data_IF_899944985171
#
_entry.id   IF_899944985171
#
_cell.length_a   1.000
_cell.length_b   1.000
_cell.length_c   1.000
_cell.angle_alpha   90.00
_cell.angle_beta   90.00
_cell.angle_gamma   90.00
#
_symmetry.space_group_name_H-M   'P 1'
#
loop_
_entity.id
_entity.type
_entity.pdbx_description
1 polymer ?
#
# COMPACT_ATOMS: atom_id res chain seq x y z
N UNK A 1 -86.09 18.48 53.53
CA UNK A 1 -86.82 19.64 52.81
C UNK A 1 -86.39 19.80 51.42
N UNK A 2 -87.28 19.56 50.65
CA UNK A 2 -87.73 19.58 49.84
C UNK A 2 -87.48 21.19 49.02
N UNK A 3 -87.19 21.42 47.82
CA UNK A 3 -87.23 22.24 46.63
C UNK A 3 -87.40 21.20 45.49
N UNK A 4 -88.59 21.48 44.54
CA UNK A 4 -88.71 20.95 43.06
C UNK A 4 -88.98 22.89 42.58
N UNK A 5 -89.44 22.73 41.33
CA UNK A 5 -88.76 22.36 39.93
C UNK A 5 -89.14 23.88 39.43
N UNK A 6 -88.66 24.41 37.88
CA UNK A 6 -89.61 24.09 37.24
C UNK A 6 -88.85 23.51 35.37
N UNK A 7 -90.15 22.58 34.63
CA UNK A 7 -90.94 23.26 33.68
C UNK A 7 -90.04 24.73 32.89
N UNK A 8 -90.18 24.67 31.49
CA UNK A 8 -90.71 24.10 30.17
C UNK A 8 -90.05 24.06 28.63
N UNK A 9 -90.16 24.00 27.47
CA UNK A 9 -90.47 22.49 26.72
C UNK A 9 -89.30 23.18 25.05
N UNK A 10 -89.59 22.22 24.63
CA UNK A 10 -89.52 22.74 22.39
C UNK A 10 -88.58 21.85 22.13
N UNK A 11 -89.53 21.03 21.55
CA UNK A 11 -89.15 20.45 20.11
C UNK A 11 -87.39 21.21 19.78
N UNK A 12 -87.13 20.30 18.94
CA UNK A 12 -86.05 20.50 17.78
C UNK A 12 -85.12 19.66 17.42
N UNK A 13 -86.34 19.96 15.93
CA UNK A 13 -85.40 18.79 14.75
C UNK A 13 -84.15 18.05 14.70
N UNK A 14 -84.27 16.73 13.95
CA UNK A 14 -83.18 16.37 13.50
C UNK A 14 -82.70 17.50 12.49
N UNK A 15 -81.11 16.96 12.42
CA UNK A 15 -80.07 17.39 11.42
C UNK A 15 -78.60 16.25 11.73
N UNK A 16 -78.95 15.06 11.01
CA UNK A 16 -77.32 14.31 10.60
C UNK A 16 -76.72 14.93 9.70
N UNK A 17 -75.73 15.70 10.70
CA UNK A 17 -74.13 16.13 10.58
C UNK A 17 -73.43 14.67 9.95
N UNK A 18 -73.38 14.92 8.78
CA UNK A 18 -72.19 13.76 8.59
C UNK A 18 -70.46 13.94 8.85
N UNK A 19 -70.04 13.71 10.01
CA UNK A 19 -68.66 13.95 9.83
C UNK A 19 -68.28 13.98 9.63
N UNK A 20 -67.42 14.72 8.26
CA UNK A 20 -66.29 14.58 7.78
C UNK A 20 -64.98 14.24 8.55
N UNK A 21 -65.07 12.97 8.41
CA UNK A 21 -63.42 12.68 9.71
C UNK A 21 -62.46 12.98 8.17
N UNK A 22 -61.35 13.96 8.35
CA UNK A 22 -60.42 14.43 8.20
C UNK A 22 -59.50 12.99 7.50
N UNK A 23 -59.65 12.52 6.23
CA UNK A 23 -58.52 11.91 5.71
C UNK A 23 -57.14 11.70 6.32
N UNK A 24 -56.59 11.34 7.15
CA UNK A 24 -55.36 11.91 7.25
C UNK A 24 -54.75 10.94 5.99
N UNK A 25 -54.36 11.45 5.06
CA UNK A 25 -53.38 11.16 3.96
C UNK A 25 -52.25 10.88 4.79
N UNK A 26 -51.99 9.68 4.96
CA UNK A 26 -50.30 8.79 5.22
C UNK A 26 -49.93 8.85 3.87
N UNK A 27 -48.81 9.89 3.51
CA UNK A 27 -48.33 10.16 3.23
C UNK A 27 -47.52 8.70 2.56
N UNK A 28 -47.39 8.24 1.92
CA UNK A 28 -47.41 6.65 1.68
C UNK A 28 -45.83 7.60 1.12
N UNK A 29 -44.54 7.73 1.92
CA UNK A 29 -43.50 7.61 0.86
C UNK A 29 -43.16 6.68 0.19
N UNK A 30 -42.82 7.30 -0.60
CA UNK A 30 -42.47 6.28 -2.09
C UNK A 30 -41.56 5.51 -1.69
N UNK A 31 -41.46 4.12 -1.03
CA UNK A 31 -40.30 3.15 -1.41
C UNK A 31 -39.41 2.74 -2.06
N UNK A 32 -39.30 3.51 -3.42
CA UNK A 32 -38.48 4.02 -3.93
C UNK A 32 -37.20 5.00 -2.89
N UNK A 33 -36.23 3.71 -2.19
CA UNK A 33 -35.29 3.73 -1.38
C UNK A 33 -34.25 5.35 -1.52
N UNK A 34 -34.52 5.93 -0.26
CA UNK A 34 -33.38 6.33 -0.31
C UNK A 34 -31.98 5.70 -0.21
N UNK A 35 -31.24 6.02 -1.71
CA UNK A 35 -30.49 5.09 -2.23
C UNK A 35 -29.33 5.28 -0.70
N UNK A 36 -28.72 4.18 -0.30
CA UNK A 36 -28.36 3.90 1.27
C UNK A 36 -26.84 4.78 0.46
N UNK A 37 -26.62 5.75 1.62
CA UNK A 37 -25.26 7.05 1.11
C UNK A 37 -24.14 5.90 1.04
N UNK A 38 -23.29 6.08 -0.38
CA UNK A 38 -22.31 5.24 -0.64
C UNK A 38 -22.45 4.43 -1.35
N UNK A 39 -24.07 4.32 -1.52
CA UNK A 39 -24.56 2.52 -2.65
C UNK A 39 -23.79 3.14 -4.07
N UNK A 40 -23.78 4.67 -4.37
CA UNK A 40 -23.31 5.00 -5.51
C UNK A 40 -21.67 5.18 -5.85
N UNK A 41 -20.72 5.04 -4.85
CA UNK A 41 -19.43 4.43 -4.46
C UNK A 41 -19.02 3.41 -5.23
N UNK A 42 -18.27 3.57 -6.08
CA UNK A 42 -16.76 2.00 -5.97
C UNK A 42 -15.93 2.51 -5.65
N UNK A 43 -14.94 1.40 -4.64
CA UNK A 43 -13.97 1.51 -4.15
C UNK A 43 -13.17 0.34 -4.97
N UNK A 44 -11.77 0.58 -5.57
CA UNK A 44 -10.73 -0.45 -6.64
C UNK A 44 -9.26 -0.28 -5.46
N UNK A 45 -8.68 -1.30 -5.49
CA UNK A 45 -6.94 -0.98 -5.73
C UNK A 45 -6.68 -1.49 -7.16
N UNK A 46 -6.16 -0.06 -7.28
CA UNK A 46 -5.16 -0.71 -8.50
C UNK A 46 -4.04 -1.13 -8.13
N UNK A 47 -3.50 -1.92 -9.03
CA UNK A 47 -2.29 -2.94 -9.25
C UNK A 47 -1.43 -2.51 -10.12
N UNK A 48 -0.39 -1.78 -10.40
CA UNK A 48 0.54 -1.59 -11.85
C UNK A 48 2.02 -2.60 -11.83
N UNK A 49 1.85 -3.32 -12.72
CA UNK A 49 3.05 -3.99 -12.68
C UNK A 49 4.75 -3.18 -12.48
N UNK A 50 5.88 -4.24 -12.66
CA UNK A 50 7.02 -3.61 -12.58
C UNK A 50 7.20 -2.16 -14.21
N UNK A 51 8.09 -1.51 -13.98
CA UNK A 51 8.93 -0.79 -14.85
C UNK A 51 10.15 -0.85 -15.16
N UNK A 52 10.73 0.00 -15.96
CA UNK A 52 12.46 0.21 -16.36
C UNK A 52 12.83 0.52 -14.90
N UNK A 53 12.18 1.74 -14.81
CA UNK A 53 13.61 2.50 -13.80
C UNK A 53 13.48 1.62 -12.40
N UNK A 54 14.49 1.86 -11.78
CA UNK A 54 14.48 1.31 -10.27
C UNK A 54 13.57 1.28 -9.32
N UNK A 55 13.15 2.70 -9.17
CA UNK A 55 12.02 2.85 -8.43
C UNK A 55 11.11 2.10 -8.85
N UNK A 56 10.40 1.72 -10.34
CA UNK A 56 9.43 1.04 -10.71
C UNK A 56 9.25 0.09 -10.44
N UNK A 57 10.46 -0.99 -10.59
CA UNK A 57 11.02 -2.46 -10.15
C UNK A 57 9.76 -3.19 -9.21
N UNK A 58 9.09 -2.83 -8.52
CA UNK A 58 8.19 -3.00 -7.08
C UNK A 58 6.90 -3.34 -7.81
N UNK A 59 6.55 -2.29 -8.86
CA UNK A 59 5.08 -1.77 -8.81
C UNK A 59 4.87 -0.57 -8.04
N UNK A 60 3.19 -0.63 -8.74
CA UNK A 60 2.60 0.45 -8.04
C UNK A 60 1.27 -0.07 -7.43
N UNK A 61 0.90 0.86 -6.27
CA UNK A 61 -0.78 0.56 -5.91
C UNK A 61 -1.49 2.34 -5.96
N UNK A 62 -2.39 1.91 -6.35
CA UNK A 62 -3.59 3.35 -5.80
C UNK A 62 -4.92 2.60 -5.47
N UNK A 63 -5.59 3.53 -4.79
CA UNK A 63 -6.87 3.38 -4.71
C UNK A 63 -7.81 4.18 -5.30
N UNK A 64 -8.66 3.54 -6.28
CA UNK A 64 -9.55 4.72 -6.87
C UNK A 64 -10.82 4.46 -6.09
N UNK A 65 -11.58 5.52 -5.98
CA UNK A 65 -12.95 6.02 -5.64
C UNK A 65 -13.37 6.59 -6.99
N UNK A 66 -14.49 5.84 -7.37
CA UNK A 66 -15.68 5.93 -8.76
C UNK A 66 -16.66 6.63 -7.88
N UNK A 67 -17.03 7.80 -8.21
CA UNK A 67 -18.48 8.50 -7.62
C UNK A 67 -19.10 8.28 -8.84
N UNK A 68 -20.33 7.46 -8.93
CA UNK A 68 -21.27 7.63 -9.92
C UNK A 68 -22.43 8.08 -10.33
N UNK A 69 -22.68 8.96 -9.45
CA UNK A 69 -23.27 10.70 -9.41
C UNK A 69 -22.49 11.60 -10.39
N UNK A 70 -21.69 11.55 -9.99
CA UNK A 70 -20.49 12.97 -10.50
C UNK A 70 -19.94 12.23 -11.38
N UNK A 71 -19.67 11.04 -12.33
CA UNK A 71 -18.74 10.07 -12.91
C UNK A 71 -17.56 10.38 -13.37
N UNK A 72 -16.87 10.03 -11.82
CA UNK A 72 -15.96 10.77 -11.53
C UNK A 72 -15.21 9.92 -11.01
N UNK A 73 -13.91 9.47 -11.49
CA UNK A 73 -13.12 8.22 -10.63
C UNK A 73 -11.67 9.04 -10.59
N UNK A 74 -11.21 8.96 -9.13
CA UNK A 74 -10.03 9.28 -8.44
C UNK A 74 -9.19 8.39 -7.94
N UNK A 75 -7.89 8.17 -8.91
CA UNK A 75 -6.95 7.60 -8.46
C UNK A 75 -5.79 8.03 -7.26
N UNK A 76 -6.23 8.10 -5.68
CA UNK A 76 -5.17 7.93 -4.97
C UNK A 76 -3.85 7.07 -4.78
N UNK A 77 -3.04 7.92 -5.05
CA UNK A 77 -1.87 7.42 -5.45
C UNK A 77 -0.46 7.92 -4.00
N UNK A 78 -0.22 6.58 -3.58
CA UNK A 78 0.71 7.00 -2.38
C UNK A 78 2.23 7.19 -2.99
N UNK A 79 3.40 7.36 -2.40
CA UNK A 79 4.52 7.77 -2.94
C UNK A 79 5.24 9.08 -4.05
N UNK A 80 4.65 9.51 -4.39
CA UNK A 80 4.89 10.67 -5.06
C UNK A 80 5.94 11.59 -3.88
N UNK A 81 7.21 11.98 -5.11
CA UNK A 81 8.25 12.89 -4.66
C UNK A 81 8.59 13.66 -5.81
N UNK A 82 9.64 14.48 -5.25
CA UNK A 82 10.10 15.55 -6.77
C UNK A 82 11.61 15.86 -6.13
N UNK A 83 12.41 15.37 -7.13
CA UNK A 83 13.53 16.56 -7.61
C UNK A 83 14.14 17.70 -7.07
N UNK A 84 12.75 18.64 -7.02
CA UNK A 84 13.05 19.86 -6.83
C UNK A 84 12.70 20.34 -5.39
N UNK A 85 12.48 19.55 -4.46
CA UNK A 85 12.45 19.53 -2.92
C UNK A 85 14.07 20.25 -3.11
N UNK A 86 13.64 21.30 -1.65
CA UNK A 86 14.72 21.92 -1.00
C UNK A 86 15.93 20.63 -0.55
N UNK A 87 17.14 20.85 -0.98
CA UNK A 87 17.98 19.93 -0.15
C UNK A 87 17.64 18.88 -0.36
N UNK A 88 17.02 18.03 -1.61
CA UNK A 88 16.43 16.68 -2.09
C UNK A 88 17.83 15.90 -1.72
N UNK A 89 18.85 16.10 -2.54
CA UNK A 89 20.14 14.92 -2.54
C UNK A 89 20.84 14.89 -0.98
N UNK A 90 20.66 16.06 -0.07
CA UNK A 90 21.42 16.15 1.82
C UNK A 90 20.12 14.77 2.25
N UNK A 91 18.82 15.40 1.82
CA UNK A 91 17.52 14.89 2.35
C UNK A 91 17.77 13.07 2.17
N UNK A 92 17.72 12.64 0.73
CA UNK A 92 17.91 11.76 0.53
C UNK A 92 19.10 10.50 0.94
N UNK A 93 20.17 11.18 1.40
CA UNK A 93 21.47 10.65 1.69
C UNK A 93 20.67 10.67 3.16
N UNK A 94 20.67 11.15 4.18
CA UNK A 94 19.96 11.32 5.18
C UNK A 94 19.09 10.18 5.53
N UNK A 95 18.06 9.39 4.82
CA UNK A 95 17.21 8.73 4.37
C UNK A 95 15.62 9.51 5.14
N UNK A 96 15.76 11.09 5.15
CA UNK A 96 14.51 12.58 5.23
C UNK A 96 14.27 12.76 4.44
N UNK A 97 13.70 11.81 3.01
CA UNK A 97 12.17 12.37 2.13
C UNK A 97 11.50 12.08 2.48
N UNK A 98 10.39 13.57 2.41
CA UNK A 98 8.93 12.93 2.50
C UNK A 98 8.61 12.70 1.33
N UNK A 99 7.60 11.77 0.96
CA UNK A 99 6.85 11.03 0.29
C UNK A 99 5.35 11.96 0.10
N UNK A 100 4.70 11.86 -0.49
CA UNK A 100 3.02 12.08 -0.29
C UNK A 100 1.93 11.76 -1.15
N UNK A 101 0.81 11.86 -0.47
CA UNK A 101 -0.42 11.27 -1.55
C UNK A 101 -0.74 11.94 -2.13
N UNK A 102 -1.63 12.24 -3.34
CA UNK A 102 -1.96 12.45 -4.30
C UNK A 102 -3.04 11.81 -5.53
N UNK A 103 -4.18 12.37 -5.33
CA UNK A 103 -5.10 11.91 -5.87
C UNK A 103 -5.43 12.78 -7.48
N UNK A 104 -5.51 11.74 -8.53
CA UNK A 104 -5.41 12.37 -10.12
C UNK A 104 -6.52 11.59 -10.40
N UNK A 105 -6.86 11.71 -11.71
CA UNK A 105 -7.85 11.17 -12.65
C UNK A 105 -7.69 9.84 -13.12
N UNK A 106 -8.26 8.78 -12.73
CA UNK A 106 -8.25 7.33 -12.79
C UNK A 106 -8.19 6.77 -13.86
N UNK A 107 -8.27 7.32 -15.31
CA UNK A 107 -8.52 6.94 -16.40
C UNK A 107 -6.83 7.49 -16.69
N UNK A 108 -6.14 9.00 -16.62
CA UNK A 108 -5.42 9.77 -16.96
C UNK A 108 -4.12 8.55 -16.61
N UNK A 109 -4.34 8.42 -14.90
CA UNK A 109 -3.23 7.49 -14.43
C UNK A 109 -2.67 5.20 -15.16
N UNK A 110 -4.02 5.05 -15.62
CA UNK A 110 -4.14 4.23 -16.18
C UNK A 110 -3.52 4.10 -17.21
N UNK A 111 -3.75 5.19 -18.01
CA UNK A 111 -3.40 6.05 -19.83
C UNK A 111 -1.53 6.12 -19.26
N UNK A 112 -1.06 6.39 -18.38
CA UNK A 112 0.33 6.75 -18.33
C UNK A 112 1.17 5.27 -17.61
N UNK A 113 0.49 4.69 -17.06
CA UNK A 113 1.32 2.85 -17.07
C UNK A 113 1.17 2.01 -18.23
N UNK A 114 -0.08 2.69 -19.14
CA UNK A 114 -0.22 1.60 -20.35
C UNK A 114 0.96 2.45 -21.42
N UNK A 115 1.15 3.64 -21.30
CA UNK A 115 2.72 4.35 -22.00
C UNK A 115 3.35 4.10 -21.65
N UNK A 116 4.07 3.22 -20.15
CA UNK A 116 5.34 2.66 -19.67
C UNK A 116 5.46 1.56 -19.88
N UNK A 117 4.39 0.86 -20.83
CA UNK A 117 4.38 -0.22 -20.89
C UNK A 117 4.15 -1.48 -19.85
N UNK A 118 3.30 -1.19 -18.49
CA UNK A 118 3.82 -1.63 -17.73
C UNK A 118 2.16 -2.19 -17.38
N UNK A 119 1.92 -3.32 -17.22
CA UNK A 119 0.80 -3.87 -17.23
C UNK A 119 -0.41 -3.39 -15.96
N UNK A 120 -1.62 -3.57 -15.71
CA UNK A 120 -2.84 -2.14 -15.19
C UNK A 120 -3.95 -3.54 -14.70
N UNK A 121 -4.07 -3.84 -13.21
CA UNK A 121 -5.12 -4.63 -13.05
C UNK A 121 -5.89 -3.95 -12.31
N UNK A 122 -7.69 -3.74 -11.80
CA UNK A 122 -8.41 -3.46 -10.70
C UNK A 122 -9.11 -4.33 -10.05
N UNK A 123 -9.08 -4.07 -8.74
CA UNK A 123 -9.59 -5.23 -8.28
C UNK A 123 -11.19 -4.33 -7.06
N UNK A 124 -11.96 -4.53 -7.70
CA UNK A 124 -13.00 -3.82 -7.02
C UNK A 124 -13.46 -4.31 -5.57
N UNK A 125 -13.42 -3.43 -4.48
CA UNK A 125 -13.49 -3.84 -3.24
C UNK A 125 -15.15 -4.66 -2.69
N UNK A 126 -15.38 -5.81 -2.42
CA UNK A 126 -16.88 -5.46 -1.69
C UNK A 126 -16.81 -5.13 -0.35
N UNK A 127 -16.94 -3.86 -0.22
CA UNK A 127 -17.66 -2.91 1.16
C UNK A 127 -18.99 -2.80 1.11
N UNK A 128 -19.53 -2.30 2.23
CA UNK A 128 -20.87 -2.20 2.60
C UNK A 128 -20.63 -0.57 2.27
N UNK A 129 -21.75 -0.30 2.16
CA UNK A 129 -22.12 1.56 1.79
C UNK A 129 -21.63 2.55 2.73
N UNK A 130 -21.47 2.51 4.19
CA UNK A 130 -21.12 3.27 4.87
C UNK A 130 -19.17 2.34 5.00
N UNK A 131 -18.77 1.90 4.73
CA UNK A 131 -17.43 1.32 4.73
C UNK A 131 -16.99 2.11 3.34
N UNK A 132 -18.01 2.44 2.05
CA UNK A 132 -16.85 3.21 1.21
C UNK A 132 -17.35 4.50 1.51
N UNK A 133 -18.31 5.14 2.08
CA UNK A 133 -18.30 6.54 2.72
C UNK A 133 -17.40 6.58 3.83
N UNK A 134 -16.86 5.95 4.69
CA UNK A 134 -15.36 5.86 5.20
C UNK A 134 -14.57 5.92 4.49
N UNK A 135 -13.97 5.23 3.72
CA UNK A 135 -13.10 5.13 2.55
C UNK A 135 -12.75 6.57 1.67
N UNK A 136 -13.82 6.97 1.32
CA UNK A 136 -13.98 7.49 0.32
C UNK A 136 -13.47 9.47 1.76
N UNK A 137 -13.81 8.74 2.83
CA UNK A 137 -13.44 10.58 3.81
C UNK A 137 -12.32 10.36 4.53
N UNK A 138 -11.80 8.76 4.66
CA UNK A 138 -10.33 8.76 5.24
C UNK A 138 -9.34 9.42 3.97
N UNK A 139 -9.50 9.41 2.34
CA UNK A 139 -8.96 9.72 1.71
C UNK A 139 -9.05 11.10 1.01
N UNK A 140 -10.17 11.44 1.38
CA UNK A 140 -10.36 12.77 1.16
C UNK A 140 -8.95 13.69 2.09
N UNK A 141 -9.62 12.98 3.56
CA UNK A 141 -8.67 13.97 4.81
C UNK A 141 -7.09 13.67 4.90
N UNK A 142 -6.73 12.61 3.77
CA UNK A 142 -5.48 12.13 4.21
C UNK A 142 -4.69 13.09 2.62
N UNK A 143 -5.56 13.41 1.83
CA UNK A 143 -5.12 14.26 0.61
C UNK A 143 -4.94 15.87 0.84
N UNK A 144 -5.58 16.14 1.78
CA UNK A 144 -5.02 17.77 2.74
C UNK A 144 -3.32 17.80 2.68
N UNK A 145 -3.16 18.79 2.68
CA UNK A 145 -1.67 19.22 2.54
C UNK A 145 -1.24 19.09 3.81
N UNK A 146 -1.79 18.75 4.85
CA UNK A 146 -1.59 18.56 6.45
C UNK A 146 -1.12 17.35 6.83
N UNK A 147 -1.95 16.41 5.80
CA UNK A 147 -1.68 15.11 6.35
C UNK A 147 -1.40 13.50 5.31
N UNK A 148 -0.91 14.85 4.27
CA UNK A 148 -0.38 13.90 2.96
C UNK A 148 0.63 13.15 2.68
N UNK A 149 1.99 14.24 4.20
CA UNK A 149 2.84 13.93 3.76
C UNK A 149 3.61 12.92 4.87
N UNK A 150 4.30 11.88 4.64
CA UNK A 150 5.01 10.87 5.20
C UNK A 150 6.47 10.47 4.76
N UNK A 151 7.19 9.71 5.79
CA UNK A 151 8.19 9.52 6.10
C UNK A 151 8.63 7.71 4.78
N UNK A 152 9.42 8.25 4.18
CA UNK A 152 9.07 6.58 3.26
C UNK A 152 9.84 5.75 3.50
N UNK A 153 9.80 4.16 3.79
CA UNK A 153 10.71 3.71 4.48
C UNK A 153 10.12 2.42 3.12
N UNK A 154 10.98 1.81 2.52
CA UNK A 154 10.89 0.85 1.31
C UNK A 154 10.28 -0.01 1.84
N UNK A 155 10.32 -0.85 2.43
CA UNK A 155 9.71 -1.98 3.06
C UNK A 155 8.51 -2.22 3.80
N UNK A 156 8.41 -0.67 5.09
CA UNK A 156 7.36 -1.28 5.97
C UNK A 156 6.36 0.00 5.74
N UNK A 157 6.98 1.41 4.75
CA UNK A 157 6.22 2.78 4.58
C UNK A 157 6.72 3.27 3.32
N UNK A 158 5.60 2.11 1.96
CA UNK A 158 5.27 2.83 0.95
C UNK A 158 4.34 2.37 0.14
N UNK A 159 4.10 2.67 -0.89
CA UNK A 159 2.67 2.98 -1.63
C UNK A 159 1.76 1.48 -1.57
N UNK A 160 2.39 0.46 -1.04
CA UNK A 160 1.50 -0.44 -1.22
C UNK A 160 0.94 -0.69 0.25
N UNK A 161 2.21 -0.78 1.63
CA UNK A 161 1.93 -0.75 2.74
C UNK A 161 0.98 0.08 3.08
N UNK A 162 0.62 1.14 2.25
CA UNK A 162 0.35 2.79 2.73
C UNK A 162 -1.64 2.51 2.53
N UNK A 163 -1.94 1.45 0.89
CA UNK A 163 -2.90 0.79 0.35
C UNK A 163 -3.48 -0.48 1.47
N UNK A 164 -2.48 -1.15 1.68
CA UNK A 164 -3.01 -2.22 2.96
C UNK A 164 -3.31 -1.80 3.70
N UNK A 165 -2.55 -0.93 4.54
CA UNK A 165 -3.41 -0.27 6.07
C UNK A 165 -4.48 0.58 5.68
N UNK A 166 -4.84 1.44 4.93
CA UNK A 166 -6.07 1.80 4.79
C UNK A 166 -7.19 1.20 4.54
N UNK A 167 -6.56 0.40 3.66
CA UNK A 167 -7.92 -1.40 3.68
C UNK A 167 -8.10 -1.77 4.91
N UNK A 168 -6.90 -2.14 5.68
CA UNK A 168 -7.37 -3.13 6.93
C UNK A 168 -8.39 -2.18 7.88
N UNK A 169 -7.95 -1.05 7.96
CA UNK A 169 -8.63 0.48 8.82
C UNK A 169 -9.89 0.04 8.31
N UNK A 170 -10.61 0.35 7.01
CA UNK A 170 -11.88 0.45 6.63
C UNK A 170 -12.50 -1.26 7.06
N UNK A 171 -11.75 -2.40 7.37
CA UNK A 171 -12.20 -3.28 7.47
C UNK A 171 -11.84 -3.72 9.12
N UNK A 172 -11.43 -3.16 10.30
CA UNK A 172 -11.31 -3.22 11.35
C UNK A 172 -10.26 -4.09 12.01
N UNK A 173 -8.93 -4.59 11.18
CA UNK A 173 -8.36 -5.38 11.34
C UNK A 173 -8.50 -6.82 10.67
N UNK A 174 -9.57 -6.87 9.64
CA UNK A 174 -9.85 -8.36 9.71
C UNK A 174 -8.97 -8.70 7.95
N UNK A 175 -8.49 -7.72 7.86
CA UNK A 175 -7.38 -8.36 6.31
C UNK A 175 -6.05 -8.63 6.90
N UNK A 176 -5.53 -7.93 8.13
CA UNK A 176 -4.53 -8.02 8.70
C UNK A 176 -4.15 -9.24 9.20
N UNK A 177 -5.39 -9.49 10.33
CA UNK A 177 -5.84 -10.65 10.98
C UNK A 177 -5.59 -12.02 10.05
N UNK A 178 -5.99 -12.36 8.79
CA UNK A 178 -5.64 -13.33 8.08
C UNK A 178 -4.87 -13.12 7.36
N UNK A 179 -3.83 -12.35 7.00
CA UNK A 179 -2.24 -12.66 6.27
C UNK A 179 -1.10 -12.53 7.55
N UNK A 180 -1.64 -13.21 8.49
CA UNK A 180 -0.21 -13.37 9.80
C UNK A 180 0.34 -15.08 9.00
N UNK A 181 -0.01 -15.54 8.06
CA UNK A 181 1.13 -16.70 7.33
C UNK A 181 1.95 -16.19 6.91
N UNK A 182 3.21 -17.71 6.56
CA UNK A 182 4.34 -17.18 6.16
C UNK A 182 4.69 -16.63 4.72
N UNK A 183 5.28 -16.03 4.32
CA UNK A 183 5.47 -15.22 3.29
C UNK A 183 6.42 -16.23 2.37
N UNK A 184 6.22 -15.75 1.10
CA UNK A 184 6.85 -16.95 0.06
C UNK A 184 8.19 -16.48 0.24
N UNK A 185 8.36 -15.36 0.08
CA UNK A 185 9.95 -15.13 0.64
C UNK A 185 10.53 -13.81 1.25
N UNK A 186 11.34 -13.76 1.82
CA UNK A 186 12.21 -12.57 2.77
C UNK A 186 12.40 -11.29 1.39
N UNK A 187 12.78 -10.04 2.70
CA UNK A 187 12.71 -8.39 1.80
C UNK A 187 13.75 -8.82 0.90
N UNK A 188 15.29 -9.33 1.56
CA UNK A 188 16.65 -10.06 0.28
C UNK A 188 15.72 -10.38 -0.72
N UNK A 189 15.01 -11.86 -0.46
CA UNK A 189 14.78 -12.11 -1.78
C UNK A 189 14.01 -11.76 -3.09
N UNK A 190 12.94 -10.75 -2.28
CA UNK A 190 12.36 -9.90 -3.27
C UNK A 190 13.04 -9.24 -3.82
N UNK A 191 14.09 -8.65 -3.16
CA UNK A 191 14.78 -7.24 -3.91
C UNK A 191 15.61 -7.73 -5.02
N UNK A 192 16.58 -8.96 -4.72
CA UNK A 192 17.43 -9.57 -5.89
C UNK A 192 16.44 -9.45 -6.41
N UNK A 193 15.70 -10.70 -6.56
CA UNK A 193 14.29 -11.36 -8.12
C UNK A 193 14.47 -10.06 -8.82
N UNK A 194 13.80 -9.02 -7.99
CA UNK A 194 13.41 -7.76 -8.54
C UNK A 194 15.03 -6.50 -9.41
N UNK A 195 15.81 -6.87 -9.06
CA UNK A 195 16.69 -5.99 -9.69
C UNK A 195 18.09 -6.77 -10.26
N UNK A 196 17.73 -7.89 -10.82
CA UNK A 196 18.11 -8.66 -12.01
C UNK A 196 19.06 -8.17 -12.83
N UNK A 197 18.18 -7.47 -13.84
CA UNK A 197 18.60 -6.35 -15.28
C UNK A 197 19.52 -5.49 -14.54
N UNK A 198 19.90 -5.00 -13.57
CA UNK A 198 21.14 -4.20 -13.09
C UNK A 198 22.04 -4.62 -11.99
N UNK A 199 23.21 -5.34 -12.34
CA UNK A 199 24.06 -5.71 -11.65
C UNK A 199 24.98 -4.90 -10.81
N UNK A 200 24.82 -3.66 -11.34
CA UNK A 200 25.66 -2.99 -10.46
C UNK A 200 24.36 -2.58 -9.09
N UNK A 201 23.38 -2.33 -9.50
CA UNK A 201 22.27 -1.83 -8.06
C UNK A 201 21.95 -2.89 -7.45
N UNK A 202 21.99 -3.99 -7.75
CA UNK A 202 21.77 -5.51 -7.12
C UNK A 202 22.70 -5.50 -6.19
N UNK A 203 24.30 -5.21 -6.67
CA UNK A 203 25.18 -5.90 -6.07
C UNK A 203 25.76 -4.47 -4.90
N UNK A 204 25.03 -3.09 -5.47
CA UNK A 204 25.05 -2.67 -4.06
C UNK A 204 23.97 -2.46 -2.81
N UNK A 205 22.84 -3.21 -3.19
CA UNK A 205 21.77 -3.62 -2.57
C UNK A 205 22.16 -4.54 -1.72
N UNK A 206 22.56 -5.23 -2.02
CA UNK A 206 23.07 -6.68 -1.28
C UNK A 206 24.02 -6.13 -0.52
N UNK A 207 25.55 -5.22 -0.71
CA UNK A 207 26.18 -4.99 0.36
C UNK A 207 25.40 -3.58 1.75
N UNK A 208 24.23 -2.84 1.03
CA UNK A 208 23.39 -2.00 2.18
C UNK A 208 22.79 -2.86 3.00
N UNK A 209 21.69 -3.76 2.38
CA UNK A 209 20.60 -4.60 2.85
C UNK A 209 21.44 -5.37 4.06
N UNK A 210 20.96 -5.14 5.65
CA UNK A 210 21.29 -5.55 6.58
C UNK A 210 20.83 -7.27 6.80
N UNK A 211 20.78 -7.73 7.98
CA UNK A 211 20.55 -9.60 8.46
C UNK A 211 19.06 -8.65 8.64
N UNK A 212 18.43 -7.77 8.73
CA UNK A 212 16.65 -7.67 9.30
C UNK A 212 16.29 -8.17 7.55
N UNK A 213 16.93 -7.45 6.37
CA UNK A 213 16.09 -8.21 5.08
C UNK A 213 16.29 -9.67 5.25
N UNK A 214 16.51 -10.24 5.87
CA UNK A 214 16.76 -11.79 5.78
C UNK A 214 15.87 -12.68 6.68
N UNK A 215 15.29 -12.22 7.41
CA UNK A 215 14.01 -12.17 8.50
C UNK A 215 12.88 -13.18 7.82
N UNK A 216 12.43 -14.11 8.57
CA UNK A 216 11.15 -14.57 7.96
C UNK A 216 10.29 -13.30 8.00
N UNK A 217 8.72 -13.57 6.69
CA UNK A 217 8.14 -12.32 6.78
C UNK A 217 6.98 -12.93 6.75
N UNK A 218 5.65 -12.26 7.20
CA UNK A 218 4.55 -12.30 7.41
C UNK A 218 3.80 -12.62 5.78
N UNK A 219 2.81 -13.29 5.20
CA UNK A 219 2.20 -12.08 4.18
C UNK A 219 1.81 -10.77 4.32
N UNK A 220 1.29 -10.30 5.68
CA UNK A 220 0.60 -9.34 5.71
C UNK A 220 2.69 -8.49 5.30
N UNK A 221 3.60 -8.68 6.26
CA UNK A 221 4.67 -7.89 5.55
C UNK A 221 5.21 -8.36 3.90
N UNK A 222 4.61 -9.31 3.19
CA UNK A 222 5.06 -9.13 2.02
C UNK A 222 4.34 -8.51 1.53
N UNK A 223 3.16 -7.80 1.47
CA UNK A 223 2.49 -6.58 0.74
C UNK A 223 3.18 -5.38 0.98
N UNK A 224 4.20 -5.12 1.08
CA UNK A 224 5.15 -4.26 0.97
C UNK A 224 5.30 -4.10 -0.64
N UNK A 225 5.09 -5.50 -1.19
CA UNK A 225 4.80 -5.36 -2.60
C UNK A 225 3.81 -5.38 -3.49
N UNK A 226 3.48 -4.41 -4.19
CA UNK A 226 1.99 -4.01 -4.85
C UNK A 226 1.58 -5.90 -5.66
N UNK A 227 2.09 -6.87 -6.27
CA UNK A 227 1.87 -7.41 -6.80
C UNK A 227 1.40 -8.59 -5.56
N UNK A 228 1.99 -8.90 -4.21
CA UNK A 228 1.86 -9.44 -3.29
C UNK A 228 0.42 -8.89 -2.43
N UNK A 229 0.34 -7.75 -2.73
CA UNK A 229 -1.45 -7.01 -2.27
C UNK A 229 -2.33 -7.27 -3.11
N UNK A 230 -2.07 -7.34 -3.95
CA UNK A 230 -2.91 -8.06 -5.08
C UNK A 230 -3.36 -9.93 -5.13
N UNK A 231 -2.27 -10.43 -4.67
CA UNK A 231 -2.73 -12.04 -4.50
C UNK A 231 -3.52 -11.83 -3.16
N UNK A 232 -3.13 -11.62 -2.20
CA UNK A 232 -3.83 -11.82 -0.90
C UNK A 232 -5.03 -11.08 -0.75
N UNK A 233 -5.52 -9.93 -1.58
CA UNK A 233 -6.92 -9.25 -1.37
C UNK A 233 -7.72 -10.34 -2.03
N UNK A 234 -7.37 -11.22 -3.03
CA UNK A 234 -8.56 -12.28 -3.43
C UNK A 234 -8.51 -12.72 -2.01
N UNK A 235 -7.65 -13.91 -1.54
CA UNK A 235 -7.95 -14.51 -0.70
C UNK A 235 -8.40 -14.62 0.85
N UNK A 236 -8.66 -12.82 0.83
CA UNK A 236 -9.70 -12.47 2.19
C UNK A 236 -10.80 -12.72 2.07
N UNK A 237 -11.63 -12.82 3.22
CA UNK A 237 -13.29 -13.18 3.14
C UNK A 237 -13.51 -11.72 4.07
N UNK A 238 -14.61 -10.90 4.09
CA UNK A 238 -14.99 -9.88 5.02
C UNK A 238 -16.80 -10.65 5.39
N UNK A 239 -17.02 -10.03 6.47
CA UNK A 239 -18.41 -9.79 6.47
C UNK A 239 -19.18 -9.11 5.81
N UNK A 240 -20.09 -9.50 5.11
CA UNK A 240 -21.53 -8.45 4.04
C UNK A 240 -22.56 -7.81 5.16
N UNK A 241 -23.47 -7.35 5.19
CA UNK A 241 -24.22 -6.75 5.30
C UNK A 241 -25.01 -7.55 6.80
N UNK A 242 -25.21 -8.94 6.32
CA UNK A 242 -26.09 -9.74 6.64
C UNK A 242 -24.84 -10.54 8.07
N UNK A 243 -23.74 -10.53 7.63
CA UNK A 243 -22.91 -10.95 8.79
C UNK A 243 -22.19 -12.72 8.01
N UNK A 244 -22.81 -12.89 7.11
CA UNK A 244 -22.02 -13.52 5.99
C UNK A 244 -20.90 -13.88 5.16
N UNK A 245 -19.70 -14.22 5.71
CA UNK A 245 -18.50 -14.16 4.93
C UNK A 245 -18.21 -13.96 3.20
N UNK A 246 -18.39 -13.13 2.84
CA UNK A 246 -18.18 -12.96 1.50
C UNK A 246 -16.53 -12.68 0.70
N UNK A 247 -15.93 -12.97 -0.37
CA UNK A 247 -14.60 -12.82 -0.82
C UNK A 247 -14.84 -11.16 -0.74
N UNK A 248 -13.47 -10.75 -0.25
CA UNK A 248 -13.07 -9.22 -0.34
C UNK A 248 -13.11 -8.55 -1.82
N UNK A 249 -12.45 -9.13 -2.81
CA UNK A 249 -12.79 -8.82 -4.12
C UNK A 249 -13.86 -9.02 -4.77
N UNK A 250 -14.37 -8.10 -5.27
CA UNK A 250 -16.20 -8.40 -5.66
C UNK A 250 -16.02 -8.75 -6.97
N UNK A 251 -15.10 -7.79 -8.10
CA UNK A 251 -14.80 -8.08 -8.95
C UNK A 251 -13.25 -7.76 -9.69
N UNK A 252 -12.40 -8.09 -10.60
CA UNK A 252 -11.18 -7.88 -11.42
C UNK A 252 -11.18 -8.10 -12.24
N UNK A 253 -10.56 -7.09 -13.55
CA UNK A 253 -10.10 -6.75 -14.36
C UNK A 253 -8.93 -6.65 -14.35
N UNK A 254 -8.53 -7.06 -15.87
CA UNK A 254 -6.98 -6.38 -16.41
C UNK A 254 -7.53 -5.35 -17.33
N UNK A 255 -7.02 -4.31 -16.55
CA UNK A 255 -7.21 -2.91 -17.59
C UNK A 255 -6.27 -2.94 -18.96
N UNK A 256 -4.82 -3.58 -18.64
CA UNK A 256 -3.87 -3.21 -19.78
C UNK A 256 -3.20 -4.75 -19.44
N UNK A 257 -2.37 -5.49 -20.51
CA UNK A 257 -1.58 -6.56 -20.05
C UNK A 257 0.04 -6.26 -20.64
N UNK A 258 1.30 -6.77 -20.40
CA UNK A 258 2.45 -6.51 -21.14
C UNK A 258 3.03 -7.11 -20.37
N UNK A 259 4.24 -7.86 -21.51
CA UNK A 259 4.99 -8.79 -20.99
C UNK A 259 6.64 -7.88 -21.27
N UNK A 260 6.66 -6.79 -21.06
CA UNK A 260 7.93 -5.88 -21.33
C UNK A 260 8.91 -6.10 -20.08
N UNK A 261 8.24 -6.43 -18.94
CA UNK A 261 9.00 -6.51 -17.88
C UNK A 261 8.68 -7.38 -17.40
N UNK A 262 9.43 -8.42 -17.23
CA UNK A 262 8.92 -9.91 -17.21
C UNK A 262 9.53 -9.95 -15.27
N UNK A 263 8.45 -10.46 -14.48
CA UNK A 263 9.46 -10.78 -12.85
C UNK A 263 9.92 -12.00 -12.68
N UNK A 264 11.24 -11.93 -12.76
CA UNK A 264 11.42 -13.48 -12.13
C UNK A 264 11.44 -13.93 -10.91
N UNK A 265 11.07 -14.90 -10.74
CA UNK A 265 10.20 -15.98 -9.70
C UNK A 265 11.49 -16.07 -8.60
N UNK A 266 12.55 -16.39 -8.86
CA UNK A 266 13.50 -16.51 -8.08
C UNK A 266 14.69 -15.51 -8.19
N UNK A 267 15.92 -15.57 -7.63
CA UNK A 267 17.14 -14.62 -7.66
C UNK A 267 17.96 -15.59 -8.43
N UNK A 268 18.64 -14.69 -9.47
CA UNK A 268 20.08 -14.78 -10.05
C UNK A 268 20.57 -15.60 -9.28
N UNK A 269 21.80 -17.09 -9.53
CA UNK A 269 22.79 -17.48 -8.83
C UNK A 269 23.74 -16.77 -9.22
N UNK A 270 24.14 -15.61 -8.04
CA UNK A 270 25.27 -14.59 -8.77
C UNK A 270 26.60 -15.08 -7.60
N UNK A 271 26.61 -15.46 -6.44
CA UNK A 271 27.49 -16.02 -5.58
C UNK A 271 28.66 -16.80 -6.47
N UNK A 272 28.46 -17.64 -7.60
CA UNK A 272 30.04 -18.02 -7.85
C UNK A 272 30.67 -17.15 -8.50
N UNK A 273 29.79 -16.37 -9.34
CA UNK A 273 30.66 -14.97 -9.92
C UNK A 273 31.26 -14.00 -8.81
N UNK A 274 30.71 -14.03 -7.58
CA UNK A 274 31.37 -13.10 -6.68
C UNK A 274 32.67 -13.69 -5.96
N UNK A 275 32.60 -14.86 -6.16
CA UNK A 275 33.78 -15.79 -5.52
C UNK A 275 34.74 -15.80 -6.56
N UNK A 276 34.31 -16.42 -7.77
CA UNK A 276 35.55 -15.37 -9.22
C UNK A 276 35.99 -14.53 -8.84
N UNK A 277 35.76 -13.47 -8.94
CA UNK A 277 36.00 -12.39 -8.65
C UNK A 277 36.67 -12.14 -7.49
N UNK A 278 36.19 -12.23 -6.53
CA UNK A 278 37.27 -12.38 -5.27
C UNK A 278 38.76 -12.95 -5.62
N UNK A 279 38.63 -14.00 -6.00
CA UNK A 279 39.49 -14.88 -5.89
C UNK A 279 40.54 -14.36 -7.29
N UNK A 280 39.76 -13.90 -7.95
CA UNK A 280 40.71 -13.25 -9.42
C UNK A 280 41.12 -12.12 -8.87
N UNK A 281 40.82 -10.43 -7.92
CA UNK A 281 41.43 -9.58 -7.27
C UNK A 281 42.42 -10.05 -6.28
N UNK A 282 41.45 -11.09 -5.27
CA UNK A 282 42.84 -11.53 -4.56
C UNK A 282 44.27 -12.24 -5.29
N UNK A 283 44.17 -13.08 -6.49
CA UNK A 283 45.49 -13.22 -7.16
C UNK A 283 46.18 -11.82 -7.63
N UNK A 284 45.08 -11.02 -7.95
CA UNK A 284 46.10 -9.88 -8.78
C UNK A 284 47.04 -9.09 -7.53
N UNK A 285 46.17 -8.94 -6.01
CA UNK A 285 46.72 -8.57 -5.16
C UNK A 285 48.01 -9.51 -4.78
N UNK A 286 47.91 -10.66 -4.81
CA UNK A 286 48.97 -11.62 -4.60
C UNK A 286 50.41 -11.45 -5.55
N UNK A 287 49.75 -10.89 -6.96
CA UNK A 287 50.99 -11.38 -8.10
C UNK A 287 51.63 -9.55 -7.89
N UNK A 288 51.29 -8.76 -6.99
CA UNK A 288 51.49 -6.89 -7.02
C UNK A 288 52.52 -7.16 -6.05
N UNK A 289 51.63 -7.69 -4.87
CA UNK A 289 53.33 -7.91 -4.06
C UNK A 289 54.35 -9.07 -3.97
N UNK A 290 53.50 -9.92 -4.79
CA UNK A 290 55.07 -11.02 -5.47
C UNK A 290 55.88 -10.57 -6.19
N UNK A 291 55.39 -8.91 -6.95
CA UNK A 291 56.51 -8.67 -8.13
C UNK A 291 56.99 -7.28 -7.56
N UNK A 292 56.37 -6.59 -6.11
CA UNK A 292 57.05 -5.87 -5.72
C UNK A 292 58.38 -6.65 -4.29
N UNK A 293 58.31 -7.59 -4.33
CA UNK A 293 59.53 -7.84 -3.04
C UNK A 293 60.21 -8.64 -3.77
N UNK A 294 59.74 -9.15 -5.46
CA UNK A 294 60.78 -9.62 -6.06
C UNK A 294 61.82 -8.55 -6.91
N UNK A 295 61.50 -7.43 -6.73
CA UNK A 295 62.49 -6.21 -6.88
C UNK A 295 63.31 -5.66 -5.87
N UNK A 296 64.13 -6.35 -4.53
CA UNK A 296 65.36 -6.24 -3.91
C UNK A 296 65.36 -5.01 -2.96
N UNK A 297 67.08 -5.46 -2.39
CA UNK A 297 66.93 -6.58 -1.50
C UNK A 297 67.17 -5.94 -0.07
N UNK A 298 67.10 -7.15 1.10
CA UNK A 298 67.26 -7.15 2.37
C UNK A 298 66.35 -5.50 2.93
N UNK A 299 65.97 -5.19 3.23
CA UNK A 299 64.94 -4.72 4.19
C UNK A 299 65.00 -5.68 5.48
N UNK A 300 65.80 -4.93 6.65
CA UNK A 300 66.13 -5.97 7.61
C UNK A 300 65.13 -6.29 8.49
N UNK A 301 64.47 -7.84 8.63
CA UNK A 301 63.34 -7.53 9.91
C UNK A 301 64.51 -7.40 11.04
N UNK A 302 64.46 -5.83 11.50
CA UNK A 302 65.36 -5.67 12.61
C UNK A 302 64.69 -4.30 13.35
N UNK A 303 63.22 -4.60 13.59
CA UNK A 303 63.55 -3.60 14.47
C UNK A 303 61.49 -3.40 14.86
N UNK A 304 60.87 -4.65 15.41
CA UNK A 304 59.71 -4.56 15.83
C UNK A 304 59.37 -5.45 17.11
N UNK A 305 60.69 -5.32 17.28
CA UNK A 305 60.69 -5.39 19.16
C UNK A 305 60.41 -4.88 20.42
N UNK A 306 60.51 -3.76 19.86
CA UNK A 306 60.51 -2.48 21.03
C UNK A 306 58.62 -1.72 21.15
N UNK A 307 58.15 -2.19 20.86
CA UNK A 307 56.41 -2.13 21.37
C UNK A 307 55.54 -2.65 22.37
N UNK A 308 56.13 -3.80 23.09
CA UNK A 308 55.89 -4.50 23.65
C UNK A 308 56.43 -5.06 24.79
N UNK A 309 56.49 -3.70 25.77
CA UNK A 309 56.92 -3.35 27.36
C UNK A 309 56.72 -2.54 27.31
N UNK A 310 55.25 -1.88 27.41
CA UNK A 310 54.60 -0.67 27.62
C UNK A 310 53.56 -1.33 28.76
N UNK A 311 53.01 -2.43 28.49
CA UNK A 311 51.32 -2.54 29.30
C UNK A 311 51.93 -3.58 31.17
N UNK A 312 52.49 -3.09 31.86
CA UNK A 312 53.10 -3.29 33.15
C UNK A 312 53.36 -2.69 34.21
N UNK A 313 52.64 -1.81 34.31
CA UNK A 313 52.80 -0.05 35.48
C UNK A 313 51.28 0.48 35.17
N UNK A 314 49.95 -0.43 35.73
CA UNK A 314 49.26 0.29 36.09
C UNK A 314 48.25 -0.49 37.49
N UNK A 315 48.58 -1.05 38.35
CA UNK A 315 48.31 -0.81 39.16
C UNK A 315 48.53 -0.09 40.17
#
# INVERSE_FOLDING_TARGET
>A
MSWRPPLWPVLGRAAAGLALVPALLWAQADPRAATEAGSELRISVLTMGVGAASWERFGHNAIVVEDGRQGRAVAYNYGMFSFRSENFLLRFLQGRMLYWMAGYDANDVVASYRRAGRSVWEQELNLTPAQRVAFRDFLEWNARPENKFYRYDYYRDNCSTRVRDAVDSILGGAFKTQTQGPAEGTWRFHTQRLNTHNPALYTGLMLALGEDADAPRTQWEEMFLPLKLREYLREVRVPDSTGALVPLVRAERTLYESDAYPVPDAPPAWLPWYLLAGVALGGLFAWGFGTAAGRGPRARWGSCGRWWRGWRAWC
#
